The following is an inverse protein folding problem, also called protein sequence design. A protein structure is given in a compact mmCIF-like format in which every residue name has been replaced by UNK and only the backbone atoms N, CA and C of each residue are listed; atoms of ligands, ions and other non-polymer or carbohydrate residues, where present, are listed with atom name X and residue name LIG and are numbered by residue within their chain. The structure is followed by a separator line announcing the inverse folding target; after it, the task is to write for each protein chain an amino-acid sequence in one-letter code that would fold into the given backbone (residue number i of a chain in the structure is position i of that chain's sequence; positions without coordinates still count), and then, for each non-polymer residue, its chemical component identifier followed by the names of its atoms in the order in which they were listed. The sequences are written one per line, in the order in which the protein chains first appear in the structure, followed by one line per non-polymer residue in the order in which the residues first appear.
data_IF_844722942910
#
_entry.id   IF_844722942910
#
_cell.length_a   1.000
_cell.length_b   1.000
_cell.length_c   1.000
_cell.angle_alpha   90.00
_cell.angle_beta   90.00
_cell.angle_gamma   90.00
#
_symmetry.space_group_name_H-M   'P 1'
#
loop_
_entity.id
_entity.type
_entity.pdbx_description
1 polymer ?
#
# COMPACT_ATOMS: atom_id res chain seq x y z
N UNK A 1 -16.29 -22.78 25.44
CA UNK A 1 -15.65 -22.93 26.55
C UNK A 1 -15.81 -21.86 27.33
N UNK A 2 -16.36 -21.15 28.67
CA UNK A 2 -16.15 -20.25 29.34
C UNK A 2 -15.69 -20.33 30.36
N UNK A 3 -14.41 -19.33 30.62
CA UNK A 3 -13.74 -19.23 31.83
C UNK A 3 -13.97 -18.28 32.70
N UNK A 4 -13.37 -18.28 33.89
CA UNK A 4 -13.22 -16.74 34.77
C UNK A 4 -12.46 -16.53 35.08
N UNK A 5 -11.58 -15.35 35.13
CA UNK A 5 -10.45 -15.19 35.57
C UNK A 5 -10.27 -13.73 35.69
N UNK A 6 -9.60 -13.36 36.82
CA UNK A 6 -9.35 -11.47 37.14
C UNK A 6 -9.15 -11.24 36.25
N UNK A 7 -9.30 -9.59 36.29
CA UNK A 7 -8.85 -8.62 35.69
C UNK A 7 -7.07 -8.03 35.76
N UNK A 8 -6.81 -8.21 36.40
CA UNK A 8 -5.33 -8.88 36.88
C UNK A 8 -4.22 -9.28 36.80
N UNK A 9 -4.69 -10.31 36.22
CA UNK A 9 -4.16 -12.01 35.47
C UNK A 9 -3.28 -11.18 34.45
N UNK A 10 -1.98 -11.61 34.26
CA UNK A 10 -1.56 -11.76 32.84
C UNK A 10 -2.11 -12.59 31.48
N UNK A 11 -1.55 -11.63 30.72
CA UNK A 11 -1.96 -12.80 29.68
C UNK A 11 -1.43 -13.93 29.44
N UNK A 12 0.22 -13.97 30.11
CA UNK A 12 0.73 -15.12 29.97
C UNK A 12 0.23 -15.98 30.81
N UNK A 13 -0.28 -16.13 32.10
CA UNK A 13 -0.84 -16.66 33.04
C UNK A 13 -2.53 -17.32 32.61
N UNK A 14 -3.25 -16.40 31.93
CA UNK A 14 -4.47 -16.48 30.79
C UNK A 14 -4.45 -17.27 29.81
N UNK A 15 -3.27 -17.29 28.78
CA UNK A 15 -2.49 -18.30 27.88
C UNK A 15 -2.75 -19.78 28.55
N UNK A 16 -1.69 -19.85 29.46
CA UNK A 16 -1.34 -21.04 30.77
C UNK A 16 -2.99 -22.08 30.84
N UNK A 17 -3.53 -21.07 31.53
CA UNK A 17 -5.02 -21.64 32.23
C UNK A 17 -5.45 -22.27 30.88
N UNK A 18 -5.56 -20.85 29.24
CA UNK A 18 -6.03 -21.49 28.14
C UNK A 18 -6.18 -22.92 27.59
N UNK A 19 -4.47 -22.94 27.68
CA UNK A 19 -3.87 -24.18 26.72
C UNK A 19 -4.12 -25.48 27.65
N UNK A 20 -3.81 -25.18 29.08
CA UNK A 20 -4.34 -26.62 30.28
C UNK A 20 -5.74 -27.18 30.07
N UNK A 21 -6.67 -25.79 30.00
CA UNK A 21 -8.14 -26.09 29.87
C UNK A 21 -8.99 -26.93 28.82
N UNK A 22 -7.67 -26.85 27.07
CA UNK A 22 -8.07 -27.04 26.32
C UNK A 22 -7.67 -28.29 26.38
N UNK A 23 -6.29 -28.90 26.72
CA UNK A 23 -5.57 -30.25 26.49
C UNK A 23 -4.88 -29.62 25.61
N UNK A 24 -4.03 -28.68 25.43
CA UNK A 24 -3.71 -28.58 24.09
C UNK A 24 -1.95 -28.74 24.78
N UNK A 25 -0.70 -28.88 24.05
CA UNK A 25 0.44 -28.96 24.53
C UNK A 25 1.52 -28.00 23.91
N UNK A 26 2.28 -27.52 24.79
CA UNK A 26 3.07 -26.73 24.17
C UNK A 26 3.22 -24.91 24.37
N UNK A 27 4.57 -24.65 23.67
CA UNK A 27 4.69 -22.87 23.79
C UNK A 27 4.34 -22.31 22.09
N UNK A 28 3.39 -23.01 21.66
CA UNK A 28 3.16 -22.28 20.21
C UNK A 28 2.59 -22.08 20.07
N UNK A 29 1.46 -21.14 20.95
CA UNK A 29 0.16 -21.05 20.53
C UNK A 29 0.02 -19.14 21.10
N UNK A 30 -0.60 -18.58 20.43
CA UNK A 30 -0.90 -17.21 21.22
C UNK A 30 -2.50 -16.79 21.41
N UNK A 31 -3.09 -15.66 22.02
CA UNK A 31 -4.05 -15.33 22.05
C UNK A 31 -4.59 -14.15 21.23
N UNK A 32 -5.87 -14.09 20.86
CA UNK A 32 -6.67 -13.13 20.18
C UNK A 32 -7.82 -12.49 20.41
N UNK A 33 -8.16 -11.34 20.55
CA UNK A 33 -9.01 -11.08 20.66
C UNK A 33 -10.10 -11.09 19.79
N UNK A 34 -10.90 -11.45 19.78
CA UNK A 34 -12.06 -11.51 18.55
C UNK A 34 -12.49 -10.41 18.24
N UNK A 35 -12.62 -9.84 16.67
CA UNK A 35 -13.31 -8.28 16.92
C UNK A 35 -14.85 -8.42 16.48
N UNK A 36 -15.39 -7.43 16.63
CA UNK A 36 -16.99 -6.77 15.93
C UNK A 36 -17.47 -7.35 15.02
N UNK A 37 -16.88 -8.18 14.04
CA UNK A 37 -16.87 -8.82 12.91
C UNK A 37 -16.74 -10.42 12.72
N UNK A 38 -16.25 -10.56 14.51
CA UNK A 38 -15.99 -12.42 14.54
C UNK A 38 -15.32 -12.92 13.81
N UNK A 39 -14.06 -11.71 13.55
CA UNK A 39 -12.88 -11.90 13.05
C UNK A 39 -11.54 -12.12 14.32
N UNK A 40 -10.65 -12.88 13.93
CA UNK A 40 -9.28 -12.59 14.78
C UNK A 40 -8.62 -11.85 14.44
N UNK A 41 -8.44 -10.86 15.51
CA UNK A 41 -8.04 -9.24 15.99
C UNK A 41 -6.68 -9.44 15.96
N UNK A 42 -5.92 -8.54 17.09
CA UNK A 42 -4.65 -8.47 16.70
C UNK A 42 -3.95 -9.65 17.55
N UNK A 43 -2.81 -10.00 17.90
CA UNK A 43 -2.03 -10.71 18.62
C UNK A 43 -2.21 -9.94 20.03
N UNK A 44 -2.53 -10.84 21.12
CA UNK A 44 -1.66 -9.97 22.42
C UNK A 44 -0.21 -10.75 22.71
N UNK A 45 0.23 -9.89 22.17
CA UNK A 45 1.33 -9.74 22.15
C UNK A 45 2.41 -9.10 23.67
N UNK A 46 1.83 -8.61 24.44
CA UNK A 46 2.13 -8.17 25.67
C UNK A 46 2.17 -9.26 26.92
N UNK A 47 2.63 -10.35 26.50
CA UNK A 47 3.04 -10.96 27.86
C UNK A 47 2.45 -10.65 29.38
N UNK A 48 3.30 -10.03 29.35
CA UNK A 48 3.30 -9.33 30.99
C UNK A 48 2.01 -8.44 31.37
N UNK A 49 1.38 -7.90 30.24
CA UNK A 49 0.44 -7.25 30.47
C UNK A 49 -0.52 -7.78 31.08
N UNK A 50 -1.32 -6.77 31.90
CA UNK A 50 -3.05 -7.49 32.42
C UNK A 50 -3.87 -7.06 31.35
N UNK A 51 -4.98 -8.11 31.38
CA UNK A 51 -6.44 -8.22 30.95
C UNK A 51 -6.89 -6.57 30.60
N UNK A 52 -6.74 -6.58 31.92
CA UNK A 52 -7.76 -4.76 32.23
C UNK A 52 -6.64 -3.58 31.16
N UNK A 53 -5.31 -3.71 31.09
CA UNK A 53 -4.46 -2.93 30.24
C UNK A 53 -4.65 -2.98 29.05
N UNK A 54 -4.93 -4.07 28.53
CA UNK A 54 -5.40 -4.29 26.73
C UNK A 54 -7.12 -4.40 26.56
N UNK A 55 -7.17 -4.01 27.87
CA UNK A 55 -8.79 -3.14 27.59
C UNK A 55 -9.56 -4.85 27.33
N UNK A 56 -9.43 -5.78 28.04
CA UNK A 56 -10.56 -6.96 27.83
C UNK A 56 -11.64 -6.55 28.73
N UNK A 57 -12.29 -6.83 28.05
CA UNK A 57 -13.36 -6.67 28.93
C UNK A 57 -14.70 -8.18 29.69
N UNK A 58 -15.46 -8.37 30.32
CA UNK A 58 -16.35 -9.27 30.58
C UNK A 58 -17.44 -9.70 29.34
N UNK A 59 -17.33 -10.27 28.67
CA UNK A 59 -17.65 -10.45 27.27
C UNK A 59 -17.35 -10.92 26.44
N UNK A 60 -15.98 -10.53 26.19
CA UNK A 60 -14.81 -10.59 25.09
C UNK A 60 -14.66 -12.17 24.93
N UNK A 61 -14.63 -12.67 23.51
CA UNK A 61 -14.18 -13.42 23.04
C UNK A 61 -13.03 -13.45 22.85
N UNK A 62 -11.94 -14.32 23.44
CA UNK A 62 -10.33 -14.44 23.06
C UNK A 62 -10.37 -15.71 22.16
N UNK A 63 -9.13 -15.92 20.90
CA UNK A 63 -9.03 -16.74 20.37
C UNK A 63 -7.91 -17.76 20.69
N UNK A 64 -7.39 -18.91 20.67
CA UNK A 64 -6.49 -19.63 21.25
C UNK A 64 -5.78 -19.83 19.81
N UNK A 65 -4.56 -19.64 19.48
CA UNK A 65 -4.25 -19.78 17.34
C UNK A 65 -2.91 -20.16 17.54
N UNK A 66 -3.22 -21.31 17.04
CA UNK A 66 -1.47 -21.93 16.99
C UNK A 66 -0.73 -20.73 15.89
N UNK A 67 1.00 -21.31 16.61
CA UNK A 67 1.84 -19.85 16.16
C UNK A 67 2.53 -19.34 16.98
N UNK A 68 4.27 -19.32 17.09
CA UNK A 68 4.62 -18.49 18.04
C UNK A 68 4.50 -17.16 17.82
N UNK A 69 4.96 -16.21 18.87
CA UNK A 69 4.94 -14.49 18.36
C UNK A 69 6.28 -14.41 18.22
N UNK A 70 6.49 -13.18 18.04
CA UNK A 70 7.97 -12.91 17.49
C UNK A 70 8.48 -12.41 19.36
N UNK A 71 9.78 -12.22 19.38
CA UNK A 71 10.26 -11.78 20.73
C UNK A 71 9.97 -10.37 20.65
N UNK A 72 9.92 -9.84 22.27
CA UNK A 72 9.53 -8.32 22.67
C UNK A 72 10.54 -7.90 21.73
N UNK A 73 9.84 -6.65 21.05
CA UNK A 73 11.18 -5.66 19.91
C UNK A 73 11.22 -5.91 18.59
N UNK A 74 10.77 -7.38 18.50
CA UNK A 74 10.76 -8.26 16.64
C UNK A 74 9.85 -8.17 16.50
N UNK A 75 10.19 -7.44 15.05
CA UNK A 75 9.13 -7.52 14.22
C UNK A 75 8.58 -8.83 12.79
N UNK A 76 7.99 -9.74 12.77
CA UNK A 76 7.67 -10.22 12.14
C UNK A 76 7.12 -9.51 10.43
N UNK A 77 8.14 -9.74 9.27
CA UNK A 77 7.84 -9.01 8.43
C UNK A 77 7.61 -9.54 7.10
N UNK A 78 6.36 -9.87 6.45
CA UNK A 78 6.62 -10.92 5.10
C UNK A 78 7.51 -9.81 4.19
N UNK A 79 7.96 -10.37 3.37
CA UNK A 79 9.08 -9.67 2.01
C UNK A 79 8.82 -10.58 1.04
N UNK A 80 8.34 -9.35 0.30
CA UNK A 80 8.20 -9.53 -1.40
C UNK A 80 8.86 -8.88 -1.88
N UNK A 81 9.11 -9.84 -3.05
CA UNK A 81 9.99 -9.04 -4.37
C UNK A 81 9.00 -8.23 -5.22
N UNK A 82 9.45 -6.84 -5.47
CA UNK A 82 8.85 -6.37 -6.45
C UNK A 82 9.54 -6.69 -7.66
N UNK A 83 8.65 -7.26 -8.93
CA UNK A 83 8.84 -6.99 -10.07
C UNK A 83 7.69 -5.97 -10.82
N UNK A 84 8.38 -4.70 -11.08
CA UNK A 84 8.28 -3.74 -11.92
C UNK A 84 7.45 -4.84 -13.58
N UNK A 85 6.36 -4.83 -13.63
CA UNK A 85 5.57 -5.70 -14.66
C UNK A 85 5.45 -5.96 -15.56
N UNK A 86 6.50 -4.80 -16.28
CA UNK A 86 7.03 -4.71 -17.54
C UNK A 86 8.41 -5.37 -18.49
N UNK A 87 8.09 -6.17 -19.15
CA UNK A 87 8.77 -6.79 -20.26
C UNK A 87 10.02 -6.86 -20.10
N UNK A 88 10.87 -8.16 -19.48
CA UNK A 88 12.42 -8.18 -20.12
C UNK A 88 12.74 -7.99 -21.41
N UNK A 89 12.96 -6.89 -21.78
CA UNK A 89 13.61 -6.22 -23.12
C UNK A 89 15.15 -6.05 -22.56
N UNK A 90 15.48 -7.66 -23.09
CA UNK A 90 16.78 -7.57 -23.45
C UNK A 90 18.33 -6.40 -23.56
N UNK A 91 18.51 -6.90 -21.85
CA UNK A 91 19.65 -5.79 -21.40
C UNK A 91 20.99 -6.04 -22.62
N UNK A 92 21.02 -4.90 -23.68
CA UNK A 92 22.53 -5.05 -23.96
C UNK A 92 23.05 -3.99 -22.98
N UNK A 93 23.97 -4.43 -22.38
CA UNK A 93 25.19 -3.26 -21.68
C UNK A 93 25.84 -2.86 -22.78
N UNK A 94 26.00 -1.48 -22.68
CA UNK A 94 27.13 -0.78 -23.02
C UNK A 94 28.37 -0.77 -22.29
N UNK A 95 29.20 -1.45 -22.06
CA UNK A 95 30.09 -0.74 -21.29
C UNK A 95 31.19 -0.28 -21.65
N UNK A 96 31.46 0.76 -20.83
CA UNK A 96 32.49 2.12 -21.19
C UNK A 96 31.57 3.33 -21.65
N UNK A 97 31.23 4.20 -20.29
CA UNK A 97 32.37 5.43 -20.67
C UNK A 97 32.19 6.53 -19.22
N UNK A 98 33.65 6.22 -18.64
CA UNK A 98 33.97 7.33 -17.52
C UNK A 98 34.46 8.92 -18.31
N UNK A 99 33.59 9.87 -17.60
CA UNK A 99 34.24 10.96 -17.79
C UNK A 99 32.98 11.45 -18.99
N UNK A 100 32.62 13.15 -18.73
CA UNK A 100 32.46 13.80 -19.46
C UNK A 100 30.68 14.11 -20.48
N UNK A 101 29.87 14.87 -19.79
CA UNK A 101 28.92 15.51 -20.65
C UNK A 101 27.92 14.46 -20.95
N UNK A 102 26.34 15.01 -20.51
CA UNK A 102 25.19 14.51 -21.28
C UNK A 102 24.90 14.84 -22.63
N UNK A 103 24.86 13.44 -23.51
CA UNK A 103 24.66 13.45 -24.92
C UNK A 103 22.84 14.37 -24.94
N UNK A 104 22.52 14.92 -25.65
CA UNK A 104 21.07 15.28 -25.73
C UNK A 104 20.38 14.33 -27.07
N UNK A 105 20.10 13.24 -26.88
CA UNK A 105 19.19 12.76 -28.21
C UNK A 105 18.69 10.76 -27.93
N UNK A 106 18.34 10.59 -26.80
CA UNK A 106 17.61 9.29 -26.33
C UNK A 106 16.02 9.60 -27.29
N UNK A 107 16.17 8.68 -28.00
CA UNK A 107 14.68 8.46 -29.11
C UNK A 107 13.94 7.49 -28.15
N UNK A 108 13.17 8.09 -27.35
CA UNK A 108 12.26 7.45 -26.93
C UNK A 108 11.31 5.80 -27.85
N UNK A 109 11.62 5.14 -28.27
CA UNK A 109 11.36 4.32 -29.23
C UNK A 109 10.64 3.14 -28.95
N UNK A 110 9.49 3.03 -29.15
CA UNK A 110 8.67 1.61 -28.42
C UNK A 110 9.40 0.34 -29.08
N UNK A 111 9.41 -0.43 -28.57
CA UNK A 111 9.53 -2.08 -29.26
C UNK A 111 8.34 -2.29 -30.07
N UNK A 112 8.73 -2.30 -31.23
CA UNK A 112 7.59 -2.87 -32.02
C UNK A 112 7.24 -4.24 -31.65
N UNK A 113 6.15 -4.88 -31.01
CA UNK A 113 6.06 -6.64 -31.37
C UNK A 113 4.84 -6.81 -31.72
N UNK A 114 4.49 -6.68 -32.83
CA UNK A 114 3.37 -7.34 -33.23
C UNK A 114 2.88 -8.77 -32.42
N UNK A 115 2.14 -9.07 -31.65
CA UNK A 115 1.89 -10.46 -31.41
C UNK A 115 0.86 -10.52 -29.92
N UNK A 116 -0.74 -10.79 -30.26
CA UNK A 116 -1.25 -11.75 -28.88
C UNK A 116 -1.96 -10.46 -28.09
N UNK A 117 -3.23 -10.70 -27.68
CA UNK A 117 -3.95 -9.77 -26.74
C UNK A 117 -3.11 -10.04 -24.74
N UNK A 118 -2.26 -9.77 -24.62
CA UNK A 118 -1.84 -9.45 -23.49
C UNK A 118 -3.52 -9.42 -22.21
N UNK A 119 -3.12 -10.70 -21.05
CA UNK A 119 -3.30 -10.20 -20.01
C UNK A 119 -3.94 -9.33 -19.51
N UNK A 120 -5.47 -8.89 -19.26
CA UNK A 120 -5.86 -7.64 -19.09
C UNK A 120 -5.44 -6.65 -17.77
N UNK A 121 -4.25 -7.50 -16.50
CA UNK A 121 -4.02 -6.92 -15.40
C UNK A 121 -2.55 -7.07 -16.01
N UNK A 122 -2.56 -5.84 -15.89
CA UNK A 122 -0.59 -4.65 -16.03
C UNK A 122 -0.85 -4.89 -14.55
N UNK A 123 -1.24 -6.02 -13.22
CA UNK A 123 -0.63 -6.07 -12.31
C UNK A 123 0.40 -6.09 -12.14
N UNK A 124 1.36 -5.53 -10.67
CA UNK A 124 2.61 -5.58 -9.99
C UNK A 124 2.75 -6.92 -9.80
N UNK A 125 3.86 -7.79 -10.07
CA UNK A 125 4.24 -9.11 -9.63
C UNK A 125 4.88 -8.77 -8.40
N UNK A 126 4.11 -9.16 -7.31
CA UNK A 126 4.62 -9.65 -6.09
C UNK A 126 5.50 -10.75 -5.56
N UNK A 127 6.22 -11.23 -6.05
CA UNK A 127 6.92 -12.58 -5.44
C UNK A 127 6.99 -12.56 -3.97
N UNK A 128 6.33 -13.37 -3.52
CA UNK A 128 6.52 -13.89 -1.66
C UNK A 128 8.35 -14.52 -1.98
N UNK A 129 9.02 -13.84 -0.91
CA UNK A 129 10.49 -14.59 -0.66
C UNK A 129 10.45 -14.79 0.55
N UNK A 130 9.60 -14.84 1.41
CA UNK A 130 9.30 -15.09 3.27
C UNK A 130 9.30 -14.47 4.08
N UNK A 131 9.18 -14.56 5.52
CA UNK A 131 8.72 -13.76 6.92
C UNK A 131 9.82 -14.08 7.01
N UNK A 132 10.35 -12.62 7.52
CA UNK A 132 11.64 -12.42 8.51
C UNK A 132 11.27 -11.66 10.19
N UNK A 133 12.14 -12.15 10.78
CA UNK A 133 11.98 -12.16 12.18
C UNK A 133 13.32 -10.84 12.24
N UNK A 134 13.02 -9.88 12.74
CA UNK A 134 14.15 -9.10 13.02
C UNK A 134 13.79 -7.65 14.04
N UNK A 135 14.56 -7.12 14.64
CA UNK A 135 14.41 -6.71 15.84
C UNK A 135 13.94 -5.02 15.12
N UNK A 136 13.35 -4.25 16.00
CA UNK A 136 12.70 -3.29 15.93
C UNK A 136 13.70 -2.28 15.62
N UNK A 137 14.57 -2.06 16.63
CA UNK A 137 15.84 -1.59 16.68
C UNK A 137 17.10 -1.90 15.29
N UNK A 138 16.62 -2.67 14.49
CA UNK A 138 17.58 -3.01 13.31
C UNK A 138 17.04 -2.01 12.53
N UNK A 139 18.30 -1.29 11.40
CA UNK A 139 18.30 -0.49 10.41
C UNK A 139 17.44 -0.75 8.94
N UNK A 140 16.94 0.03 8.19
CA UNK A 140 16.76 -0.53 7.05
C UNK A 140 17.59 -1.17 6.19
N UNK A 141 18.85 -0.70 6.17
CA UNK A 141 20.25 -1.38 5.27
C UNK A 141 20.29 -3.02 5.80
N UNK A 142 20.25 -3.26 7.69
CA UNK A 142 19.82 -4.51 7.76
C UNK A 142 18.89 -5.20 7.52
N UNK A 143 17.58 -5.00 7.42
CA UNK A 143 16.51 -5.48 6.89
C UNK A 143 16.44 -5.85 5.32
N UNK A 144 17.03 -4.90 4.40
CA UNK A 144 17.67 -5.03 2.52
C UNK A 144 18.66 -6.56 3.02
N UNK A 145 19.47 -6.58 3.56
CA UNK A 145 20.84 -7.15 3.94
C UNK A 145 20.19 -8.52 4.14
N UNK A 146 19.33 -8.95 5.21
CA UNK A 146 19.26 -10.22 5.80
C UNK A 146 17.76 -10.54 4.68
N UNK A 147 17.01 -9.56 4.16
CA UNK A 147 15.99 -10.32 3.30
C UNK A 147 16.20 -10.68 1.65
N UNK A 148 18.02 -10.01 1.69
CA UNK A 148 18.45 -10.67 0.39
C UNK A 148 19.31 -12.32 0.81
N UNK A 149 18.99 -12.73 2.23
CA UNK A 149 19.54 -14.09 1.98
C UNK A 149 18.24 -15.30 1.97
N UNK A 150 17.06 -14.44 1.95
CA UNK A 150 15.71 -15.13 1.48
C UNK A 150 15.63 -15.48 0.13
N UNK A 151 16.04 -14.64 -0.39
CA UNK A 151 16.25 -15.02 -1.81
C UNK A 151 17.09 -16.56 -2.41
N UNK A 152 16.60 -17.06 -2.40
CA UNK A 152 17.23 -18.87 -2.77
C UNK A 152 17.41 -18.61 -4.44
N UNK A 153 17.15 -17.84 -5.06
CA UNK A 153 16.94 -17.47 -6.59
C UNK A 153 18.46 -16.73 -7.63
N UNK A 154 18.23 -17.06 -8.83
CA UNK A 154 19.45 -16.45 -9.39
C UNK A 154 19.85 -14.89 -9.73
N UNK A 155 19.27 -14.16 -8.71
CA UNK A 155 19.13 -12.55 -8.47
C UNK A 155 20.04 -11.47 -7.67
N UNK A 156 21.38 -11.47 -8.76
CA UNK A 156 22.41 -11.55 -8.04
C UNK A 156 22.16 -9.85 -8.24
N UNK A 157 22.06 -9.33 -7.11
CA UNK A 157 21.82 -8.13 -6.14
C UNK A 157 23.55 -7.43 -6.12
N UNK A 158 24.25 -6.58 -6.43
CA UNK A 158 25.50 -6.55 -5.82
C UNK A 158 25.70 -6.41 -4.40
N UNK A 159 24.60 -5.25 -3.54
CA UNK A 159 24.39 -4.81 -2.59
C UNK A 159 23.04 -4.57 -2.03
N UNK A 160 22.96 -4.52 -0.68
CA UNK A 160 21.20 -3.77 -0.22
C UNK A 160 21.43 -2.68 -0.43
N UNK A 161 22.29 -1.59 -1.10
CA UNK A 161 22.29 -0.21 -1.78
C UNK A 161 21.48 -0.68 -3.51
N UNK A 162 21.40 -1.73 -4.23
CA UNK A 162 20.96 -1.89 -4.59
C UNK A 162 19.26 -1.79 -4.53
N UNK A 163 18.78 -1.84 -3.61
CA UNK A 163 17.37 -2.19 -3.32
C UNK A 163 16.69 -0.84 -2.78
N UNK A 164 15.72 -0.56 -3.12
CA UNK A 164 14.87 0.11 -2.70
C UNK A 164 14.03 -0.86 -1.96
N UNK A 165 12.94 -0.43 -0.86
CA UNK A 165 12.47 -0.93 -0.01
C UNK A 165 10.80 -0.26 0.48
N UNK A 166 9.62 -0.93 -0.23
CA UNK A 166 8.64 0.06 0.40
C UNK A 166 7.45 -0.97 1.55
N UNK A 167 6.39 -0.12 2.01
CA UNK A 167 5.25 -0.76 2.12
C UNK A 167 5.02 -1.45 1.47
N UNK A 168 3.61 -2.27 1.06
CA UNK A 168 2.69 -2.64 0.60
C UNK A 168 1.75 -2.41 1.04
N UNK A 169 0.84 -1.82 0.29
CA UNK A 169 -0.36 -1.29 0.58
C UNK A 169 -1.71 -1.75 -0.66
N UNK A 170 -2.02 -2.73 -0.37
CA UNK A 170 -3.57 -2.95 -1.56
C UNK A 170 -2.35 -3.75 -2.66
N UNK A 171 -1.79 -4.80 -2.46
CA UNK A 171 -0.44 -5.37 -3.54
C UNK A 171 0.14 -4.36 -4.47
N UNK A 172 0.60 -3.01 -3.65
CA UNK A 172 1.24 -1.74 -4.34
C UNK A 172 2.35 -1.24 -3.12
N UNK A 173 3.29 -0.91 -3.95
CA UNK A 173 4.09 -0.01 -3.21
C UNK A 173 3.21 1.25 -2.69
N UNK A 174 3.55 1.61 -1.13
CA UNK A 174 3.06 2.17 -0.70
C UNK A 174 3.57 3.40 0.21
N UNK A 175 4.23 3.10 0.86
CA UNK A 175 5.32 3.81 1.56
C UNK A 175 6.93 4.08 1.80
N UNK A 176 8.04 4.63 0.81
CA UNK A 176 9.30 4.20 0.92
C UNK A 176 10.13 4.31 2.46
N UNK A 177 10.38 3.20 2.82
CA UNK A 177 12.13 3.61 3.57
C UNK A 177 12.67 4.10 3.22
N UNK A 178 13.11 4.87 3.07
CA UNK A 178 14.48 6.03 2.77
C UNK A 178 15.80 5.88 3.24
N UNK A 179 15.63 6.14 4.65
CA UNK A 179 16.90 6.23 5.35
C UNK A 179 17.24 4.95 5.37
N UNK A 180 18.26 3.97 4.96
CA UNK A 180 19.25 3.45 4.93
C UNK A 180 19.68 2.95 6.21
N UNK A 181 20.16 3.96 6.91
CA UNK A 181 20.82 3.86 8.44
C UNK A 181 19.56 3.83 9.46
N UNK A 182 18.23 4.40 9.22
CA UNK A 182 17.67 4.81 10.07
C UNK A 182 16.72 3.09 11.04
N UNK A 183 16.05 3.01 12.32
CA UNK A 183 15.42 1.94 12.82
C UNK A 183 14.52 2.14 12.55
N UNK A 184 14.15 0.11 12.05
CA UNK A 184 13.14 0.58 11.71
C UNK A 184 11.65 0.77 12.71
N UNK A 185 11.75 0.93 14.05
CA UNK A 185 10.92 1.62 15.32
C UNK A 185 10.48 2.76 14.81
N UNK A 186 11.35 3.46 14.32
CA UNK A 186 10.86 5.47 13.96
C UNK A 186 9.85 4.91 12.42
N UNK A 187 9.93 4.24 11.76
CA UNK A 187 9.06 3.85 10.49
C UNK A 187 8.04 3.55 11.23
N UNK A 188 7.03 3.39 12.17
CA UNK A 188 6.14 2.93 12.94
C UNK A 188 5.45 2.03 11.92
N UNK A 189 6.40 1.17 11.71
CA UNK A 189 5.44 -0.11 10.97
C UNK A 189 4.91 -1.25 11.99
N UNK A 190 3.85 -1.62 11.58
CA UNK A 190 2.55 -2.16 12.41
C UNK A 190 2.99 -3.64 12.11
N UNK A 191 2.41 -4.50 13.18
CA UNK A 191 2.70 -6.04 13.04
C UNK A 191 2.02 -7.04 11.57
N UNK A 192 1.74 -6.25 11.36
CA UNK A 192 0.84 -6.79 9.96
C UNK A 192 1.78 -6.22 8.54
N UNK A 193 2.67 -5.65 8.77
CA UNK A 193 3.26 -4.52 7.88
C UNK A 193 3.99 -5.37 6.72
N UNK A 194 3.49 -5.50 5.18
CA UNK A 194 4.25 -5.87 4.64
C UNK A 194 5.56 -5.31 3.62
N UNK A 195 6.37 -5.53 3.19
CA UNK A 195 7.87 -4.71 2.79
C UNK A 195 7.92 -5.39 1.29
N UNK A 196 8.01 -4.94 0.66
CA UNK A 196 8.51 -5.38 -1.08
C UNK A 196 9.93 -4.58 -1.37
N UNK A 197 10.42 -5.32 -1.82
CA UNK A 197 11.57 -4.97 -2.51
C UNK A 197 11.92 -4.69 -3.94
N UNK A 198 12.30 -3.29 -4.22
CA UNK A 198 12.48 -3.17 -5.79
C UNK A 198 14.44 -3.14 -6.20
N UNK A 199 14.23 -4.15 -6.84
CA UNK A 199 15.76 -4.29 -7.82
C UNK A 199 16.11 -3.00 -8.03
N UNK A 200 16.83 -2.05 -8.12
CA UNK A 200 17.17 -0.68 -8.29
C UNK A 200 18.67 -1.33 -9.85
N UNK A 201 18.90 -0.43 -10.74
CA UNK A 201 20.13 -0.62 -11.97
C UNK A 201 21.51 0.48 -10.93
N UNK A 202 21.01 1.05 -9.97
CA UNK A 202 22.15 1.70 -9.77
C UNK A 202 22.08 2.12 -8.08
N UNK A 203 23.12 2.03 -7.28
CA UNK A 203 22.81 2.22 -6.04
C UNK A 203 22.18 3.78 -5.31
N UNK A 204 20.92 3.55 -4.65
CA UNK A 204 20.07 4.13 -4.12
C UNK A 204 20.86 5.01 -2.91
N UNK A 205 20.63 6.59 -3.79
CA UNK A 205 21.35 8.16 -3.25
C UNK A 205 20.56 8.99 -3.09
N UNK A 206 19.35 9.37 -2.13
CA UNK A 206 18.28 9.74 -1.96
C UNK A 206 18.23 10.92 -1.04
N UNK A 207 18.57 11.74 -1.07
CA UNK A 207 18.65 13.23 0.07
C UNK A 207 17.49 13.41 0.55
N UNK A 208 17.56 14.10 1.41
CA UNK A 208 16.22 14.40 2.85
C UNK A 208 15.77 14.82 2.13
N UNK A 209 15.70 15.54 0.53
CA UNK A 209 14.64 16.60 0.04
C UNK A 209 14.10 16.02 -1.61
N UNK A 210 14.57 14.60 -1.64
CA UNK A 210 14.45 14.73 -2.69
C UNK A 210 12.79 13.73 -3.04
N UNK A 211 12.54 13.98 -3.88
CA UNK A 211 11.39 12.75 -3.99
C UNK A 211 11.24 12.25 -5.52
N UNK A 212 11.17 10.99 -5.27
CA UNK A 212 11.08 9.67 -6.37
C UNK A 212 9.88 9.70 -6.81
N UNK A 213 9.42 10.22 -7.99
CA UNK A 213 8.14 9.78 -8.99
C UNK A 213 8.42 9.04 -9.87
N UNK A 214 7.36 8.12 -10.32
CA UNK A 214 7.48 7.50 -11.27
C UNK A 214 6.63 8.08 -12.65
N UNK A 215 7.73 8.25 -13.86
CA UNK A 215 7.30 9.14 -14.59
C UNK A 215 6.77 8.62 -15.92
N UNK A 216 5.80 8.58 -16.38
CA UNK A 216 5.56 8.07 -18.27
C UNK A 216 5.43 8.68 -18.56
N UNK A 217 6.27 8.86 -19.88
CA UNK A 217 5.91 9.47 -21.50
C UNK A 217 4.65 9.36 -22.48
N UNK A 218 3.52 10.06 -22.30
CA UNK A 218 2.63 9.74 -23.41
C UNK A 218 3.01 9.08 -25.35
N UNK A 219 2.94 8.16 -25.82
CA UNK A 219 2.97 7.68 -26.69
C UNK A 219 2.30 8.51 -27.59
N UNK A 220 2.99 9.06 -28.39
CA UNK A 220 2.39 9.48 -29.71
C UNK A 220 1.30 9.00 -30.87
N UNK A 221 0.35 9.80 -30.72
CA UNK A 221 -1.23 9.01 -31.21
C UNK A 221 -1.87 8.26 -31.11
N UNK A 222 -1.51 7.78 -29.72
CA UNK A 222 -1.59 6.48 -28.82
C UNK A 222 -2.80 6.82 -27.53
N UNK A 223 -3.73 6.15 -26.95
CA UNK A 223 -4.27 6.15 -25.52
C UNK A 223 -3.29 5.19 -24.60
N UNK A 224 -2.12 5.69 -24.24
CA UNK A 224 -0.88 4.71 -23.88
C UNK A 224 0.30 4.86 -23.46
N UNK A 225 0.72 4.87 -22.57
CA UNK A 225 2.29 5.27 -21.88
C UNK A 225 3.10 4.69 -22.04
N UNK A 226 4.51 5.06 -22.28
CA UNK A 226 5.71 4.37 -22.14
C UNK A 226 6.00 3.98 -21.02
N UNK A 227 7.06 2.93 -20.72
CA UNK A 227 7.61 2.19 -19.81
C UNK A 227 8.07 3.14 -18.07
N UNK A 228 7.67 2.88 -17.31
CA UNK A 228 8.00 3.85 -15.84
C UNK A 228 9.21 4.29 -15.94
N UNK A 229 9.89 5.42 -15.71
CA UNK A 229 11.04 5.68 -14.99
C UNK A 229 11.15 6.53 -14.21
N UNK A 230 11.71 6.16 -13.08
CA UNK A 230 12.77 6.85 -11.98
C UNK A 230 12.41 8.66 -11.83
N UNK A 231 11.74 9.51 -11.73
CA UNK A 231 12.48 10.86 -11.47
C UNK A 231 12.82 11.01 -10.27
N UNK A 232 14.08 11.64 -9.81
CA UNK A 232 14.34 12.05 -8.26
C UNK A 232 14.19 13.50 -8.50
N UNK A 233 13.27 13.92 -7.91
CA UNK A 233 12.83 15.66 -7.61
C UNK A 233 13.49 15.98 -6.41
N UNK A 234 14.44 17.10 -6.31
CA UNK A 234 14.75 17.63 -5.55
C UNK A 234 13.53 18.85 -5.01
N UNK A 235 13.16 18.62 -3.51
CA UNK A 235 12.29 19.47 -3.45
C UNK A 235 12.91 20.75 -2.00
N UNK A 236 14.14 21.12 -2.11
CA UNK A 236 15.03 21.72 -1.70
C UNK A 236 14.54 23.58 -2.32
N UNK A 237 13.79 23.42 -3.31
CA UNK A 237 13.70 24.73 -3.78
C UNK A 237 12.06 24.76 -3.63
N UNK A 238 11.56 23.95 -3.26
CA UNK A 238 10.30 24.18 -3.17
C UNK A 238 9.02 23.30 -3.47
N UNK A 239 7.83 23.33 -2.89
CA UNK A 239 7.17 21.36 -3.87
C UNK A 239 5.85 22.49 -4.60
N UNK A 240 6.80 23.24 -5.99
CA UNK A 240 5.92 24.07 -6.82
C UNK A 240 5.78 23.46 -7.74
N UNK A 241 4.11 23.34 -8.98
CA UNK A 241 3.97 23.22 -9.79
C UNK A 241 5.08 23.44 -10.90
N UNK A 242 5.62 24.88 -10.76
CA UNK A 242 7.04 24.98 -11.90
C UNK A 242 8.57 24.56 -10.98
N UNK A 243 8.58 24.09 -10.29
CA UNK A 243 10.30 23.47 -10.03
C UNK A 243 9.84 21.98 -10.28
N UNK A 244 8.49 21.09 -9.86
CA UNK A 244 8.24 19.68 -10.36
C UNK A 244 8.57 20.40 -12.29
N UNK A 245 7.89 20.94 -13.20
CA UNK A 245 7.82 20.98 -14.41
C UNK A 245 9.01 21.54 -15.15
N UNK A 246 10.03 21.89 -14.09
CA UNK A 246 11.53 22.28 -14.76
C UNK A 246 12.66 20.86 -14.82
N UNK A 247 11.78 20.86 -13.50
CA UNK A 247 12.75 18.95 -13.58
C UNK A 247 12.27 18.42 -14.61
N UNK A 248 11.22 18.05 -15.08
CA UNK A 248 10.16 17.07 -15.77
C UNK A 248 11.06 17.42 -17.19
N UNK A 249 10.78 18.82 -17.07
CA UNK A 249 11.59 19.31 -19.07
C UNK A 249 12.54 19.19 -18.80
N UNK A 250 13.88 19.30 -18.12
CA UNK A 250 14.88 18.66 -18.29
C UNK A 250 15.06 17.38 -18.46
N UNK A 251 14.32 16.72 -17.36
CA UNK A 251 14.50 15.15 -17.63
C UNK A 251 13.71 14.57 -18.70
N UNK A 252 13.35 15.20 -19.03
CA UNK A 252 12.87 14.43 -20.80
C UNK A 252 13.28 15.75 -22.21
N UNK A 253 14.49 16.38 -21.56
CA UNK A 253 15.07 17.13 -22.69
C UNK A 253 14.05 17.81 -23.42
N UNK A 254 13.10 18.61 -22.98
CA UNK A 254 12.21 19.53 -23.85
C UNK A 254 12.20 20.24 -22.92
N UNK A 255 11.43 21.45 -23.97
CA UNK A 255 11.28 23.27 -23.43
C UNK A 255 9.70 23.01 -22.47
N UNK A 256 10.25 23.56 -21.19
CA UNK A 256 9.14 23.70 -20.31
C UNK A 256 7.67 24.36 -20.62
N UNK A 257 8.04 25.27 -21.81
CA UNK A 257 6.40 25.34 -22.00
C UNK A 257 5.70 24.47 -23.15
N UNK A 258 6.81 23.29 -23.44
CA UNK A 258 6.28 22.38 -24.17
C UNK A 258 6.03 20.58 -23.66
N UNK A 259 5.78 21.10 -22.38
CA UNK A 259 5.63 19.67 -21.22
C UNK A 259 4.14 19.49 -20.68
N UNK A 260 3.10 18.86 -20.34
CA UNK A 260 2.10 18.98 -19.94
C UNK A 260 2.34 17.61 -18.58
N UNK A 261 2.09 17.78 -17.71
CA UNK A 261 2.29 16.89 -16.55
C UNK A 261 0.68 16.66 -15.66
N UNK A 262 0.67 15.63 -15.42
CA UNK A 262 -0.57 15.00 -14.55
C UNK A 262 -0.12 13.83 -13.79
N UNK A 263 -0.69 14.22 -12.44
CA UNK A 263 -0.63 13.06 -11.01
C UNK A 263 -1.71 12.01 -11.88
N UNK A 264 -1.26 10.75 -11.71
CA UNK A 264 -2.01 9.41 -11.80
C UNK A 264 -2.80 9.12 -10.41
N UNK A 265 -4.32 8.71 -9.75
CA UNK A 265 -4.86 8.61 -9.16
C UNK A 265 -6.01 7.01 -9.27
N UNK A 266 -4.35 6.19 -8.82
CA UNK A 266 -5.27 4.71 -9.68
C UNK A 266 -6.03 3.84 -8.64
N UNK A 267 -6.69 4.91 -7.61
CA UNK A 267 -8.45 4.29 -7.10
C UNK A 267 -8.96 4.62 -7.75
N UNK A 268 -8.92 5.61 -8.21
CA UNK A 268 -10.01 5.91 -9.15
C UNK A 268 -9.84 6.61 -10.75
N UNK A 269 -8.49 5.55 -11.39
CA UNK A 269 -8.37 5.44 -12.58
C UNK A 269 -8.60 7.02 -12.97
N UNK A 270 -8.38 7.99 -12.11
CA UNK A 270 -8.17 9.30 -12.55
C UNK A 270 -6.92 10.13 -12.63
N UNK A 271 -7.02 10.96 -13.85
CA UNK A 271 -5.35 11.87 -14.34
C UNK A 271 -5.53 13.48 -14.10
N UNK A 272 -5.06 13.86 -12.85
CA UNK A 272 -5.34 15.25 -12.56
C UNK A 272 -4.17 16.09 -13.16
N UNK A 273 -4.26 17.28 -13.94
CA UNK A 273 -3.29 17.61 -14.89
C UNK A 273 -2.70 19.06 -13.64
N UNK A 274 -1.18 18.78 -13.71
CA UNK A 274 -0.68 19.73 -12.36
C UNK A 274 -0.34 21.01 -13.10
N UNK A 275 -1.37 21.83 -13.33
CA UNK A 275 -0.96 23.68 -14.03
C UNK A 275 0.02 24.18 -13.08
N UNK A 276 0.39 24.74 -13.67
CA UNK A 276 1.09 25.95 -12.72
C UNK A 276 0.40 27.34 -13.10
N UNK A 277 -0.44 27.52 -12.02
CA UNK A 277 -1.29 28.46 -12.15
C UNK A 277 -0.56 30.05 -12.60
N UNK A 278 -0.79 29.91 -13.46
CA UNK A 278 -0.09 31.67 -13.85
C UNK A 278 -0.92 31.66 -15.86
N UNK A 279 -1.72 30.75 -16.16
CA UNK A 279 -2.93 31.25 -17.10
C UNK A 279 -3.99 31.66 -16.41
N UNK A 280 -4.54 33.01 -16.80
CA UNK A 280 -5.96 33.83 -16.45
C UNK A 280 -5.55 34.22 -14.90
N UNK A 281 -5.06 35.70 -14.83
CA UNK A 281 -5.22 36.34 -14.20
C UNK A 281 -7.20 36.92 -14.68
N UNK A 282 -7.72 36.27 -13.90
CA UNK A 282 -9.60 37.00 -13.91
C UNK A 282 -9.28 37.44 -12.28
N UNK A 283 -10.10 38.72 -12.44
CA UNK A 283 -10.44 39.43 -11.50
C UNK A 283 -11.21 38.59 -10.47
N UNK A 284 -10.76 38.12 -9.43
CA UNK A 284 -11.35 38.35 -8.28
C UNK A 284 -10.57 37.96 -6.96
N UNK A 285 -10.09 38.49 -6.34
CA UNK A 285 -9.34 38.92 -4.77
C UNK A 285 -10.23 36.84 -4.11
N UNK A 286 -9.19 36.20 -4.40
CA UNK A 286 -9.10 34.84 -3.87
C UNK A 286 -7.89 34.82 -3.31
N UNK A 287 -7.92 34.17 -1.89
CA UNK A 287 -6.89 34.23 -1.43
C UNK A 287 -5.56 33.12 -1.96
N UNK A 288 -4.35 33.79 -1.87
CA UNK A 288 -3.11 32.80 -2.26
C UNK A 288 -2.81 31.92 -1.89
N UNK A 289 -3.65 30.75 -2.40
CA UNK A 289 -3.50 29.36 -2.52
C UNK A 289 -2.28 28.80 -2.31
N UNK A 290 -1.49 28.27 -1.76
CA UNK A 290 -0.17 28.18 -1.81
C UNK A 290 -0.08 26.75 -2.86
N UNK A 291 0.65 27.67 -3.58
CA UNK A 291 1.25 26.74 -5.05
C UNK A 291 1.98 25.36 -3.92
N UNK A 292 1.48 24.14 -3.04
CA UNK A 292 2.10 23.26 -2.47
C UNK A 292 1.76 21.95 -2.96
N UNK A 293 2.48 21.14 -3.76
CA UNK A 293 1.54 19.55 -4.52
C UNK A 293 1.76 18.86 -3.53
N UNK A 294 2.17 19.16 -1.87
CA UNK A 294 1.84 18.01 -1.11
C UNK A 294 0.40 18.15 -0.51
N UNK A 295 -0.35 19.51 -0.81
CA UNK A 295 -1.19 19.64 -0.61
C UNK A 295 -2.51 19.04 -1.47
N UNK A 296 -3.92 19.26 -1.00
CA UNK A 296 -4.83 19.16 -1.75
C UNK A 296 -4.92 20.01 -3.17
N UNK A 297 -5.13 19.82 -4.47
CA UNK A 297 -5.81 18.75 -4.54
C UNK A 297 -4.53 17.19 -4.88
N UNK A 298 -3.54 17.58 -5.19
CA UNK A 298 -2.45 16.79 -5.79
C UNK A 298 -2.28 15.64 -4.61
N UNK A 299 -1.81 15.88 -3.51
CA UNK A 299 -1.05 15.55 -2.31
C UNK A 299 0.10 14.39 -3.24
N UNK A 300 1.09 15.18 -3.00
CA UNK A 300 2.25 14.55 -4.13
C UNK A 300 2.96 13.98 -3.42
N UNK A 301 3.48 12.65 -3.61
CA UNK A 301 4.45 11.65 -2.57
C UNK A 301 5.38 10.78 -3.41
N UNK A 302 6.36 10.27 -2.66
CA UNK A 302 7.19 9.31 -3.47
C UNK A 302 6.21 8.07 -3.67
N UNK A 303 6.87 7.36 -5.12
CA UNK A 303 6.20 6.73 -6.07
C UNK A 303 5.42 6.93 -6.61
N UNK A 304 4.55 8.11 -6.65
CA UNK A 304 3.35 8.37 -7.31
C UNK A 304 4.07 8.75 -8.56
N UNK A 305 2.40 7.79 -9.25
CA UNK A 305 2.82 8.39 -10.63
C UNK A 305 2.32 9.45 -11.17
N UNK A 306 3.08 9.99 -12.31
CA UNK A 306 2.98 11.39 -13.07
C UNK A 306 3.24 11.30 -15.11
N UNK A 307 2.17 11.08 -15.65
CA UNK A 307 2.19 11.59 -16.69
C UNK A 307 2.41 12.58 -17.66
N UNK A 308 3.74 12.50 -18.51
CA UNK A 308 4.57 13.36 -19.26
C UNK A 308 3.82 13.42 -20.80
N UNK A 309 2.95 14.44 -21.47
CA UNK A 309 2.80 15.03 -22.47
C UNK A 309 3.76 15.92 -23.19
N UNK A 310 4.54 15.44 -24.39
CA UNK A 310 5.16 16.41 -25.63
C UNK A 310 3.83 17.32 -26.11
N UNK A 311 4.27 17.98 -25.71
CA UNK A 311 3.11 19.37 -26.39
C UNK A 311 3.89 19.91 -28.35
N UNK A 312 4.99 19.32 -28.45
CA UNK A 312 5.37 19.15 -29.61
C UNK A 312 4.51 18.73 -30.65
N UNK A 313 4.46 17.20 -29.97
CA UNK A 313 3.44 15.84 -30.54
C UNK A 313 2.24 16.27 -30.50
N UNK A 314 1.70 16.48 -29.93
CA UNK A 314 0.19 16.42 -29.41
C UNK A 314 0.03 17.54 -28.55
N UNK A 315 -1.04 17.83 -28.83
CA UNK A 315 -1.99 19.04 -27.87
C UNK A 315 -3.69 18.99 -27.32
N UNK A 316 -3.74 17.77 -26.80
CA UNK A 316 -4.74 17.10 -26.65
C UNK A 316 -4.74 17.27 -24.91
N UNK A 317 -5.78 17.31 -24.46
CA UNK A 317 -6.18 17.49 -23.20
C UNK A 317 -6.53 16.09 -22.47
N UNK A 318 -6.41 15.03 -23.35
CA UNK A 318 -6.84 13.99 -22.53
C UNK A 318 -5.62 13.14 -21.80
N UNK A 319 -5.81 12.77 -20.28
CA UNK A 319 -4.35 12.37 -19.99
C UNK A 319 -4.21 10.68 -20.13
N UNK A 320 -5.84 10.10 -20.64
CA UNK A 320 -6.48 8.97 -19.47
C UNK A 320 -6.43 7.68 -21.02
N UNK A 321 -6.47 6.44 -20.49
CA UNK A 321 -5.90 5.24 -21.21
C UNK A 321 -7.41 4.56 -21.37
N UNK A 322 -7.25 3.42 -21.87
CA UNK A 322 -8.21 2.65 -22.61
C UNK A 322 -8.58 1.51 -21.65
N UNK A 323 -7.33 1.40 -20.44
CA UNK A 323 -7.65 0.40 -19.63
C UNK A 323 -8.33 1.69 -17.93
N UNK A 324 -7.77 2.86 -18.17
CA UNK A 324 -8.34 3.78 -17.43
C UNK A 324 -9.93 3.62 -17.39
N UNK A 325 -10.33 3.43 -18.40
CA UNK A 325 -12.10 3.48 -19.31
C UNK A 325 -12.66 1.84 -18.76
N UNK A 326 -11.82 1.30 -18.80
CA UNK A 326 -11.92 0.00 -18.26
C UNK A 326 -12.43 -0.35 -16.90
N UNK A 327 -11.49 0.50 -16.34
CA UNK A 327 -11.28 0.44 -14.70
C UNK A 327 -12.50 1.21 -14.14
N UNK A 328 -12.93 1.89 -14.78
CA UNK A 328 -13.84 2.70 -14.42
C UNK A 328 -15.13 2.26 -14.33
N UNK A 329 -15.15 1.49 -15.79
CA UNK A 329 -16.88 0.84 -16.03
C UNK A 329 -17.05 -0.20 -15.24
N UNK A 330 -15.67 -1.11 -14.68
CA UNK A 330 -15.57 -2.51 -13.43
C UNK A 330 -15.94 -1.59 -12.34
N UNK A 331 -15.70 -0.54 -12.28
CA UNK A 331 -16.43 0.29 -10.66
C UNK A 331 -17.33 0.55 -10.48
N UNK A 332 -17.50 0.91 -11.64
CA UNK A 332 -19.54 1.58 -11.90
C UNK A 332 -20.52 -0.04 -11.68
N UNK A 333 -19.84 -0.75 -12.47
CA UNK A 333 -20.82 -2.12 -12.19
C UNK A 333 -20.74 -2.90 -10.95
N UNK A 334 -19.72 -2.96 -10.47
CA UNK A 334 -19.38 -3.71 -8.63
C UNK A 334 -20.17 -2.55 -7.75
N UNK A 335 -20.59 -1.12 -7.86
CA UNK A 335 -21.17 -0.33 -7.62
C UNK A 335 -22.60 -0.18 -7.66
N UNK A 336 -23.26 -0.95 -8.87
CA UNK A 336 -24.49 -1.20 -9.12
C UNK A 336 -24.69 -2.54 -9.16
N UNK A 337 -24.27 -3.00 -8.48
CA UNK A 337 -23.88 -4.48 -8.26
C UNK A 337 -24.15 -4.83 -6.18
N UNK A 338 -23.51 -3.69 -5.93
CA UNK A 338 -24.17 -3.37 -4.39
C UNK A 338 -25.43 -2.89 -4.08
N UNK A 339 -25.97 -2.12 -4.81
CA UNK A 339 -27.14 -1.12 -4.82
C UNK A 339 -28.11 -2.07 -4.88
N UNK A 340 -28.14 -3.35 -5.97
CA UNK A 340 -29.14 -4.47 -6.40
C UNK A 340 -29.05 -5.04 -5.40
N UNK A 341 -28.17 -5.67 -4.43
CA UNK A 341 -28.03 -6.60 -3.42
C UNK A 341 -28.58 -5.72 -1.76
N UNK A 342 -28.50 -4.76 -1.80
CA UNK A 342 -29.15 -4.13 -0.79
C UNK A 342 -30.63 -3.32 -1.24
N UNK A 343 -30.96 -3.61 -2.00
CA UNK A 343 -32.55 -3.68 -3.06
C UNK A 343 -33.50 -5.03 -2.62
N UNK A 344 -32.60 -5.99 -3.14
CA UNK A 344 -33.33 -6.84 -2.77
C UNK A 344 -33.18 -7.38 -1.44
N UNK A 345 -32.52 -7.01 0.24
CA UNK A 345 -32.31 -6.78 1.51
C UNK A 345 -33.68 -6.34 1.51
N UNK A 346 -33.73 -4.69 0.97
CA UNK A 346 -34.50 -4.01 1.34
C UNK A 346 -36.42 -4.97 1.50
N UNK A 347 -35.93 -5.07 0.10
CA UNK A 347 -37.74 -6.16 -0.44
C UNK A 347 -37.80 -7.19 0.18
N UNK A 348 -37.19 -8.23 1.07
CA UNK A 348 -37.26 -9.00 1.99
C UNK A 348 -37.34 -8.46 3.55
N UNK A 349 -37.34 -7.28 4.06
CA UNK A 349 -37.86 -6.56 4.96
C UNK A 349 -39.09 -6.33 5.05
N UNK A 350 -39.69 -5.85 3.83
CA UNK A 350 -40.78 -5.66 3.83
C UNK A 350 -42.52 -6.23 3.78
N UNK A 351 -42.45 -7.40 3.84
CA UNK A 351 -43.31 -8.62 3.24
C UNK A 351 -44.12 -9.24 4.58
N UNK A 352 -43.68 -9.25 6.31
CA UNK A 352 -44.65 -9.79 7.00
C UNK A 352 -45.35 -8.57 7.93
N UNK A 353 -46.08 -7.88 7.57
CA UNK A 353 -47.28 -6.99 8.72
C UNK A 353 -48.37 -7.50 8.64
N UNK A 354 -48.88 -8.11 9.86
CA UNK A 354 -50.57 -7.99 9.72
C UNK A 354 -51.70 -9.21 8.97
N UNK A 355 -51.56 -10.51 9.81
CA UNK A 355 -52.80 -11.01 9.78
C UNK A 355 -52.74 -12.22 10.91
N UNK A 356 -53.67 -12.24 11.43
CA UNK A 356 -53.93 -12.68 13.02
C UNK A 356 -53.98 -14.20 13.33
N UNK A 357 -53.57 -14.74 14.34
CA UNK A 357 -52.80 -15.49 14.87
C UNK A 357 -54.42 -16.78 14.99
N UNK A 358 -54.12 -18.28 15.05
CA UNK A 358 -54.27 -18.97 16.42
C UNK A 358 -53.17 -20.15 15.67
N UNK A 359 -52.42 -21.00 16.63
CA UNK A 359 -52.02 -22.18 16.57
C UNK A 359 -50.16 -22.24 17.42
N UNK A 360 -50.11 -22.73 18.34
CA UNK A 360 -49.01 -22.77 19.46
C UNK A 360 -48.91 -24.99 19.62
N UNK A 361 -47.94 -25.50 19.11
CA UNK A 361 -46.85 -25.03 20.48
C UNK A 361 -45.23 -25.22 20.10
N UNK A 362 -44.80 -23.96 20.20
CA UNK A 362 -43.14 -24.04 20.33
C UNK A 362 -42.81 -24.92 21.56
N UNK A 363 -42.21 -25.15 21.71
CA UNK A 363 -41.27 -25.95 22.86
C UNK A 363 -40.52 -24.94 23.99
N UNK A 364 -40.60 -25.21 25.43
CA UNK A 364 -40.11 -24.10 25.97
C UNK A 364 -38.39 -24.34 26.35
N UNK A 365 -38.02 -22.72 25.47
CA UNK A 365 -36.77 -22.03 25.58
C UNK A 365 -36.93 -21.44 27.32
N UNK A 366 -36.57 -22.30 27.96
CA UNK A 366 -35.88 -21.81 29.12
C UNK A 366 -35.36 -20.22 29.21
N UNK A 367 -36.09 -19.13 29.58
CA UNK A 367 -35.55 -17.75 29.59
C UNK A 367 -34.20 -17.60 30.74
N UNK A 368 -33.23 -17.92 30.90
CA UNK A 368 -32.13 -17.72 31.93
C UNK A 368 -31.98 -16.23 31.92
N UNK A 369 -32.41 -16.14 33.36
CA UNK A 369 -32.08 -14.76 34.11
C UNK A 369 -31.18 -14.83 34.88
N UNK A 370 -29.80 -14.32 35.14
CA UNK A 370 -29.06 -14.05 35.80
C UNK A 370 -28.91 -12.60 36.27
N UNK A 371 -29.19 -13.03 38.00
CA UNK A 371 -29.23 -12.04 38.91
C UNK A 371 -27.84 -12.24 39.92
N UNK A 372 -27.11 -11.78 40.16
CA UNK A 372 -26.17 -11.70 41.36
C UNK A 372 -25.93 -10.38 42.05
N UNK A 373 -26.16 -10.15 43.10
CA UNK A 373 -25.87 -8.80 44.10
C UNK A 373 -24.60 -8.46 44.35
N UNK A 374 -24.59 -6.82 45.24
CA UNK A 374 -23.53 -6.62 45.78
C UNK A 374 -22.93 -7.38 47.12
N UNK A 375 -22.13 -7.70 47.13
CA UNK A 375 -21.46 -7.91 48.87
C UNK A 375 -20.10 -6.98 48.87
N UNK A 376 -20.72 -6.38 50.47
CA UNK A 376 -19.51 -5.38 51.08
C UNK A 376 -18.29 -6.19 51.37
#
# INVERSE_FOLDING_TARGET
MEIIVEETMSVRDCLKLLLEKSGLPGDTWHLRKMDWCYEAGEPLCEEDATLRELMICSGDTLLLIEGKLPPPGFLKVPVWWYQPGWHTGHWKSHPDQMHGAPSPGGVWRAASTQGAPGDPHGEVSLLYLGDLEISEDATVAELKSQAMTLSSSERVVPSPAFLRAWTVEGRRPGRLLRVSRQPLKEYKLGRKTEICLEPLQKEENLGPQDVVLRTQMRLPGQRAYAPCVDLVWDTGRGWTAGSLRQRVAHFCSLPVEKIEIAKYFPEKFEWLPISSWNQHLTKRKKKKKQDNLQGAPYYLKDGDTIGIKNLLVEDDDDFSTARDDLGKETQKQLALGKKSQEALRVQNGDLFSSTKTPGRPRAPEASLSIHVGSFR
#
